data_IF_249547228980
#
_entry.id   IF_249547228980
#
_cell.length_a   1.000
_cell.length_b   1.000
_cell.length_c   1.000
_cell.angle_alpha   90.00
_cell.angle_beta   90.00
_cell.angle_gamma   90.00
#
_symmetry.space_group_name_H-M   'P 1'
#
loop_
_entity.id
_entity.type
_entity.pdbx_description
1 polymer ?
#
# COMPACT_ATOMS: atom_id res chain seq x y z
N UNK A 1 -25.32 60.63 45.91
CA UNK A 1 -25.48 60.79 44.64
C UNK A 1 -25.09 59.93 43.45
N UNK A 2 -25.78 59.39 42.95
CA UNK A 2 -26.38 59.99 41.74
C UNK A 2 -25.66 59.67 40.30
N UNK A 3 -25.62 58.75 39.52
CA UNK A 3 -25.97 58.93 38.48
C UNK A 3 -25.86 57.14 37.78
N UNK A 4 -27.69 57.07 36.87
CA UNK A 4 -27.33 55.91 36.04
C UNK A 4 -26.60 56.75 34.45
N UNK A 5 -26.22 55.77 34.01
CA UNK A 5 -26.35 55.41 32.55
C UNK A 5 -26.60 54.41 31.49
N UNK A 6 -27.70 54.37 31.08
CA UNK A 6 -28.10 53.39 30.56
C UNK A 6 -27.64 52.46 29.61
N UNK A 7 -27.73 51.51 29.14
CA UNK A 7 -27.56 50.90 27.79
C UNK A 7 -27.24 51.30 26.75
N UNK A 8 -26.96 50.10 25.81
CA UNK A 8 -27.04 49.97 24.29
C UNK A 8 -26.75 48.80 24.15
N UNK A 9 -27.92 47.85 23.75
CA UNK A 9 -27.70 46.35 22.97
C UNK A 9 -28.04 46.64 21.61
N UNK A 10 -26.26 46.36 21.52
CA UNK A 10 -26.77 46.28 19.80
C UNK A 10 -26.10 44.74 19.30
N UNK A 11 -26.77 44.28 18.92
CA UNK A 11 -27.24 42.98 18.66
C UNK A 11 -26.41 42.98 17.38
N UNK A 12 -25.57 41.90 17.10
CA UNK A 12 -24.68 41.47 15.96
C UNK A 12 -25.27 40.28 15.72
N UNK A 13 -26.12 40.18 14.54
CA UNK A 13 -26.47 38.54 14.07
C UNK A 13 -25.26 38.66 12.62
N UNK A 14 -23.75 37.58 13.25
CA UNK A 14 -23.30 37.15 12.13
C UNK A 14 -24.30 35.36 11.79
N UNK A 15 -24.26 36.32 10.94
CA UNK A 15 -24.60 35.01 9.40
C UNK A 15 -22.98 34.23 9.39
N UNK A 16 -22.98 33.17 10.33
CA UNK A 16 -21.71 31.97 9.75
C UNK A 16 -22.19 31.31 8.83
N UNK A 17 -21.44 31.84 7.79
CA UNK A 17 -21.23 31.14 6.29
C UNK A 17 -20.30 30.19 6.80
N UNK A 18 -20.67 28.74 6.85
CA UNK A 18 -20.34 27.37 6.99
C UNK A 18 -19.02 27.34 5.87
N UNK A 19 -17.85 27.62 6.03
CA UNK A 19 -17.31 27.11 5.14
C UNK A 19 -16.84 26.17 5.25
N UNK A 20 -16.94 24.68 5.06
CA UNK A 20 -16.15 23.26 5.02
C UNK A 20 -15.00 23.16 4.92
N UNK A 21 -14.33 23.68 5.41
CA UNK A 21 -12.81 23.52 5.10
C UNK A 21 -12.58 21.93 5.11
N UNK A 22 -12.68 21.44 3.93
CA UNK A 22 -11.60 19.62 4.08
C UNK A 22 -10.39 20.38 4.38
N UNK A 23 -10.41 19.89 5.75
CA UNK A 23 -9.13 19.56 6.54
C UNK A 23 -8.08 18.24 5.60
N UNK A 24 -7.53 19.47 4.57
CA UNK A 24 -6.11 18.71 4.29
C UNK A 24 -5.07 18.50 4.69
N UNK A 25 -4.93 17.11 5.85
CA UNK A 25 -3.84 16.55 6.21
C UNK A 25 -2.48 17.04 5.82
N UNK A 26 -1.30 17.11 6.48
CA UNK A 26 -0.36 17.39 5.73
C UNK A 26 0.27 16.19 5.49
N UNK A 27 0.24 15.71 4.22
CA UNK A 27 0.83 14.93 3.65
C UNK A 27 2.49 14.75 4.14
N UNK A 28 2.60 13.71 4.87
CA UNK A 28 4.04 13.74 5.49
C UNK A 28 5.04 13.30 3.78
N UNK A 29 6.54 13.98 4.66
CA UNK A 29 7.43 14.30 3.42
C UNK A 29 7.52 12.60 2.65
N UNK A 30 7.35 11.77 3.27
CA UNK A 30 8.02 10.20 2.40
C UNK A 30 6.71 10.17 1.59
N UNK A 31 5.19 10.47 1.65
CA UNK A 31 4.49 10.48 0.67
C UNK A 31 4.40 11.32 -0.62
N UNK A 32 5.23 12.68 -0.21
CA UNK A 32 5.17 13.53 -1.34
C UNK A 32 6.64 13.19 -1.91
N UNK A 33 7.29 12.29 -1.51
CA UNK A 33 8.38 11.56 -2.36
C UNK A 33 7.83 10.68 -3.07
N UNK A 34 6.87 9.48 -2.59
CA UNK A 34 6.84 8.61 -3.46
C UNK A 34 5.50 9.09 -4.40
N UNK A 35 4.80 10.62 -4.79
CA UNK A 35 4.09 10.71 -5.85
C UNK A 35 4.65 11.32 -6.99
N UNK A 36 5.88 11.32 -7.14
CA UNK A 36 7.14 11.41 -8.11
C UNK A 36 7.58 10.91 -8.68
N UNK A 37 7.66 9.48 -7.91
CA UNK A 37 8.25 8.13 -8.85
C UNK A 37 7.36 7.36 -9.18
N UNK A 38 7.57 7.32 -10.99
CA UNK A 38 6.27 6.61 -11.21
C UNK A 38 7.13 4.94 -11.05
N UNK A 39 5.85 3.86 -10.27
CA UNK A 39 5.98 2.88 -9.79
C UNK A 39 5.03 1.75 -11.00
N UNK A 40 5.40 0.67 -11.04
CA UNK A 40 5.11 -0.20 -11.52
C UNK A 40 4.49 -1.48 -10.95
N UNK A 41 2.88 -1.79 -10.82
CA UNK A 41 2.32 -2.85 -9.71
C UNK A 41 2.86 -4.05 -10.24
N UNK A 42 3.11 -5.44 -9.21
CA UNK A 42 3.43 -6.56 -9.26
C UNK A 42 2.26 -7.03 -8.39
N UNK A 43 1.90 -8.55 -8.81
CA UNK A 43 1.03 -9.12 -7.81
C UNK A 43 1.55 -10.52 -7.98
N UNK A 44 2.52 -10.86 -6.95
CA UNK A 44 2.85 -12.31 -6.33
C UNK A 44 1.54 -13.16 -5.77
N UNK A 45 1.26 -14.42 -6.82
CA UNK A 45 0.29 -15.06 -6.44
C UNK A 45 0.67 -16.42 -6.14
N UNK A 46 1.02 -16.52 -5.05
CA UNK A 46 1.47 -17.83 -4.18
C UNK A 46 0.41 -18.70 -3.40
N UNK A 47 -0.16 -20.27 -4.33
CA UNK A 47 -0.52 -21.29 -4.12
C UNK A 47 -0.28 -22.11 -2.67
N UNK A 48 0.12 -20.94 -1.23
CA UNK A 48 -0.34 -21.85 -0.11
C UNK A 48 -1.20 -21.59 0.81
N UNK A 49 -1.29 -22.36 1.65
CA UNK A 49 -2.65 -22.01 2.90
C UNK A 49 -1.97 -22.01 4.18
N UNK A 50 -1.42 -20.36 4.44
CA UNK A 50 -0.98 -19.57 5.06
C UNK A 50 -1.97 -18.77 6.29
N UNK A 51 -1.33 -17.82 7.41
CA UNK A 51 -2.05 -17.12 8.02
C UNK A 51 -1.55 -15.73 7.14
N UNK A 52 -2.39 -14.72 7.95
CA UNK A 52 -1.49 -13.61 6.97
C UNK A 52 -0.14 -12.88 7.83
N UNK A 53 -0.01 -13.27 8.94
CA UNK A 53 1.05 -13.30 10.20
C UNK A 53 1.95 -13.98 9.43
N UNK A 54 2.01 -15.25 8.83
CA UNK A 54 2.92 -16.11 8.48
C UNK A 54 3.36 -15.19 7.02
N UNK A 55 2.21 -15.52 5.87
CA UNK A 55 2.81 -14.21 4.71
C UNK A 55 3.75 -13.37 5.49
N UNK A 56 3.45 -12.72 5.80
CA UNK A 56 4.22 -11.64 6.09
C UNK A 56 5.47 -11.86 6.92
N UNK A 57 6.00 -12.63 7.58
CA UNK A 57 6.86 -13.08 8.10
C UNK A 57 7.78 -13.72 6.97
N UNK A 58 7.32 -14.79 5.94
CA UNK A 58 7.73 -15.34 5.11
C UNK A 58 8.08 -14.74 3.88
N UNK A 59 7.25 -14.08 3.71
CA UNK A 59 6.81 -13.58 1.81
C UNK A 59 7.24 -12.11 2.00
N UNK A 60 6.45 -10.83 2.62
CA UNK A 60 6.48 -9.81 2.58
C UNK A 60 7.80 -8.87 3.15
N UNK A 61 7.95 -9.51 4.32
CA UNK A 61 9.22 -8.94 5.17
C UNK A 61 10.38 -9.31 4.21
N UNK A 62 10.73 -10.53 3.59
CA UNK A 62 12.24 -10.90 2.96
C UNK A 62 11.84 -10.21 1.45
N UNK A 63 10.90 -9.67 0.81
CA UNK A 63 10.45 -8.95 -0.29
C UNK A 63 11.08 -7.78 -0.30
N UNK A 64 10.68 -7.09 0.80
CA UNK A 64 10.61 -5.58 0.93
C UNK A 64 12.01 -5.36 1.56
N UNK A 65 12.66 -6.09 2.08
CA UNK A 65 14.07 -6.38 2.72
C UNK A 65 14.64 -5.96 1.41
N UNK A 66 14.45 -7.38 0.56
CA UNK A 66 15.29 -7.07 -0.62
C UNK A 66 14.90 -5.83 -1.63
N UNK A 67 14.05 -5.29 -1.85
CA UNK A 67 13.73 -4.27 -2.68
C UNK A 67 13.63 -3.18 -2.31
N UNK A 68 14.30 -2.69 -0.61
CA UNK A 68 14.38 -1.47 -0.04
C UNK A 68 16.12 -1.56 -0.38
N UNK A 69 16.95 -2.65 -0.21
CA UNK A 69 18.37 -2.71 -0.40
C UNK A 69 18.35 -2.13 -1.98
N UNK A 70 18.51 -2.49 -2.80
CA UNK A 70 18.00 -2.38 -4.45
C UNK A 70 17.39 -1.16 -4.71
N UNK A 71 16.83 -0.31 -3.82
CA UNK A 71 16.18 1.20 -4.00
C UNK A 71 15.07 0.93 -5.41
N UNK A 72 14.33 -0.41 -5.37
CA UNK A 72 13.82 -1.25 -6.50
C UNK A 72 12.31 -0.46 -6.28
N UNK A 73 11.86 -0.71 -4.91
CA UNK A 73 10.67 -0.24 -4.42
C UNK A 73 10.26 -0.64 -3.18
N UNK A 74 9.09 -1.38 -3.17
CA UNK A 74 8.74 -1.81 -1.73
C UNK A 74 7.06 -3.04 -1.92
N UNK A 75 6.80 -3.33 -0.99
CA UNK A 75 5.97 -4.13 -0.93
C UNK A 75 4.80 -3.36 0.08
N UNK A 76 3.18 -2.97 -0.92
CA UNK A 76 2.63 -2.35 -0.76
C UNK A 76 1.49 -2.73 -0.02
N UNK A 77 1.36 -4.29 -0.03
CA UNK A 77 0.40 -4.96 0.49
C UNK A 77 0.27 -6.52 0.62
N UNK A 78 -1.23 -6.85 0.60
CA UNK A 78 -1.00 -8.06 0.58
C UNK A 78 -2.43 -9.10 1.00
N UNK A 79 -3.28 -10.01 0.59
CA UNK A 79 -3.93 -10.55 0.66
C UNK A 79 -4.22 -12.31 0.85
N UNK A 80 -5.09 -12.57 1.57
CA UNK A 80 -5.42 -13.88 0.89
C UNK A 80 -7.13 -14.28 0.64
N UNK A 81 -6.86 -15.32 -0.56
CA UNK A 81 -7.89 -15.76 -0.88
C UNK A 81 -8.90 -17.04 -0.36
N UNK A 82 -9.89 -16.56 0.06
CA UNK A 82 -10.52 -17.69 0.94
C UNK A 82 -11.92 -18.55 0.15
N UNK A 83 -11.55 -19.45 -0.14
CA UNK A 83 -12.62 -20.59 -0.80
C UNK A 83 -13.73 -20.05 -0.11
N UNK A 84 -15.07 -21.10 -0.34
CA UNK A 84 -16.52 -20.79 -0.17
C UNK A 84 -16.36 -21.43 1.61
N UNK A 85 -15.63 -22.34 1.31
CA UNK A 85 -15.68 -23.03 3.08
C UNK A 85 -14.68 -22.03 3.88
N UNK A 86 -14.31 -20.77 3.75
CA UNK A 86 -13.13 -20.12 4.47
C UNK A 86 -11.81 -20.37 4.48
N UNK A 87 -11.71 -21.75 3.95
CA UNK A 87 -9.90 -21.79 3.97
C UNK A 87 -9.66 -21.55 2.89
N UNK A 88 -8.35 -21.03 2.78
CA UNK A 88 -6.73 -20.29 1.95
C UNK A 88 -6.87 -21.34 0.73
N UNK A 89 -6.76 -20.54 -0.31
CA UNK A 89 -6.68 -20.77 -1.56
C UNK A 89 -5.64 -20.36 -1.83
N UNK A 90 -5.00 -19.38 -1.61
CA UNK A 90 -3.77 -18.66 -1.87
C UNK A 90 -3.47 -17.36 -1.24
N UNK A 91 -2.22 -17.05 -1.39
CA UNK A 91 -1.96 -15.86 -0.80
C UNK A 91 -1.71 -15.11 -1.91
N UNK A 92 -1.83 -13.39 -1.57
CA UNK A 92 -0.69 -12.61 -2.97
C UNK A 92 -0.08 -11.66 -1.57
N UNK A 93 0.58 -10.86 -2.43
CA UNK A 93 1.82 -10.01 -2.02
C UNK A 93 1.56 -9.19 -2.99
N UNK A 94 1.70 -7.89 -2.68
CA UNK A 94 1.59 -6.52 -3.45
C UNK A 94 2.38 -5.66 -3.27
N UNK A 95 2.89 -5.60 -4.09
CA UNK A 95 4.31 -5.16 -4.72
C UNK A 95 4.71 -4.01 -5.44
N UNK A 96 4.71 -2.37 -5.30
CA UNK A 96 5.10 -1.11 -6.30
C UNK A 96 6.52 -1.42 -6.41
N UNK A 97 6.68 -1.31 -7.65
CA UNK A 97 8.76 -1.23 -8.53
C UNK A 97 8.40 -0.23 -9.49
N UNK A 98 9.59 0.32 -9.02
CA UNK A 98 10.14 1.78 -9.92
C UNK A 98 11.08 0.75 -11.63
N UNK A 99 11.40 -0.45 -11.38
CA UNK A 99 12.01 -0.80 -13.11
C UNK A 99 11.64 -2.26 -12.34
N UNK A 100 10.50 -2.59 -13.16
CA UNK A 100 10.45 -3.92 -13.37
C UNK A 100 10.92 -5.10 -14.05
N UNK A 101 12.03 -4.61 -14.72
CA UNK A 101 12.75 -5.14 -15.51
C UNK A 101 14.11 -6.01 -14.52
N UNK A 102 14.38 -4.86 -13.58
CA UNK A 102 15.19 -5.33 -12.35
C UNK A 102 15.02 -5.39 -11.32
N UNK A 103 14.06 -5.50 -11.12
CA UNK A 103 13.13 -6.07 -10.14
C UNK A 103 12.52 -7.70 -10.32
N UNK A 104 12.10 -8.02 -11.24
CA UNK A 104 11.58 -9.38 -11.83
C UNK A 104 12.68 -10.38 -10.93
N UNK A 105 13.89 -9.99 -11.49
CA UNK A 105 15.02 -11.12 -11.86
C UNK A 105 14.78 -11.53 -10.11
N UNK A 106 15.25 -10.61 -9.28
CA UNK A 106 15.22 -10.46 -8.09
C UNK A 106 14.30 -11.21 -7.29
N UNK A 107 13.15 -10.71 -7.51
CA UNK A 107 12.24 -11.27 -6.88
C UNK A 107 12.14 -12.75 -7.28
N UNK A 108 12.38 -13.43 -8.42
CA UNK A 108 11.83 -15.13 -8.69
C UNK A 108 13.20 -15.41 -7.75
N UNK A 109 14.54 -15.14 -7.55
CA UNK A 109 15.18 -15.40 -7.21
C UNK A 109 15.27 -16.10 -5.89
N UNK A 110 14.73 -14.32 -4.98
CA UNK A 110 14.66 -14.07 -3.50
C UNK A 110 13.47 -15.48 -3.56
N UNK A 111 12.60 -15.23 -4.04
CA UNK A 111 11.10 -16.33 -4.05
C UNK A 111 11.58 -17.78 -3.95
N UNK A 112 12.07 -17.82 -5.01
CA UNK A 112 13.18 -19.80 -4.50
C UNK A 112 14.54 -19.65 -3.67
N UNK A 113 14.37 -19.18 -3.13
CA UNK A 113 15.80 -19.13 -1.77
C UNK A 113 14.49 -19.10 -0.86
N UNK A 114 13.51 -18.39 -0.93
CA UNK A 114 12.46 -18.84 0.62
C UNK A 114 12.02 -19.62 0.17
N UNK A 115 11.72 -20.51 -0.51
CA UNK A 115 11.10 -21.80 -0.76
C UNK A 115 9.42 -21.34 -0.92
N UNK A 116 9.25 -20.79 -2.16
CA UNK A 116 7.84 -20.88 -2.78
C UNK A 116 7.71 -21.70 -3.19
N UNK A 117 6.63 -22.08 -3.21
CA UNK A 117 5.83 -23.45 -3.57
C UNK A 117 5.61 -23.39 -5.23
N UNK A 118 5.49 -25.12 -6.16
CA UNK A 118 5.58 -24.63 -7.19
C UNK A 118 4.13 -24.24 -7.79
N UNK A 119 3.91 -23.47 -9.06
CA UNK A 119 2.94 -22.87 -9.37
C UNK A 119 2.90 -21.41 -8.74
N UNK A 120 3.44 -20.28 -7.57
CA UNK A 120 3.60 -19.55 -7.78
C UNK A 120 4.11 -18.82 -8.81
N UNK A 121 3.45 -17.73 -9.30
CA UNK A 121 3.65 -16.36 -10.56
C UNK A 121 3.59 -15.00 -10.07
N UNK A 122 4.37 -14.50 -10.57
CA UNK A 122 4.32 -13.03 -10.58
C UNK A 122 3.46 -12.75 -12.02
N UNK A 123 2.56 -11.68 -11.59
CA UNK A 123 1.71 -10.86 -12.68
C UNK A 123 1.87 -10.11 -12.42
N UNK A 124 2.12 -9.04 -13.88
CA UNK A 124 2.49 -7.67 -14.31
C UNK A 124 1.43 -7.17 -14.91
N UNK A 125 1.37 -5.94 -14.49
CA UNK A 125 0.05 -5.88 -15.63
C UNK A 125 0.33 -4.50 -16.60
N UNK A 126 1.51 -3.86 -16.24
CA UNK A 126 2.23 -2.35 -16.99
C UNK A 126 3.49 -2.65 -16.53
N UNK A 127 4.00 -2.34 -17.82
CA UNK A 127 3.85 -1.54 -19.44
C UNK A 127 2.92 -2.57 -19.67
N UNK A 128 3.44 -4.38 -20.34
CA UNK A 128 2.82 -5.29 -20.60
C UNK A 128 2.39 -6.31 -19.72
N UNK A 129 1.12 -6.82 -19.87
CA UNK A 129 0.61 -7.55 -19.10
C UNK A 129 1.47 -8.93 -19.72
N UNK A 130 2.15 -9.69 -18.15
CA UNK A 130 2.55 -10.54 -18.31
C UNK A 130 2.35 -11.74 -16.82
N UNK A 131 2.73 -12.98 -17.15
CA UNK A 131 2.89 -13.52 -15.84
C UNK A 131 4.22 -14.72 -16.22
N UNK A 132 4.46 -14.73 -14.84
CA UNK A 132 6.24 -14.63 -14.90
C UNK A 132 5.96 -15.91 -14.05
N UNK A 133 6.31 -17.38 -14.30
CA UNK A 133 6.31 -18.86 -13.73
C UNK A 133 7.66 -18.59 -12.43
N UNK A 134 7.51 -19.12 -11.17
CA UNK A 134 8.47 -19.65 -10.68
C UNK A 134 8.93 -21.21 -10.86
N UNK A 135 9.89 -21.49 -11.16
CA UNK A 135 9.79 -23.02 -11.29
C UNK A 135 10.87 -23.30 -10.70
#
# INVERSE_FOLDING_TARGET
>A
MKLLTTALVFGFLALTCGCNQKTQQPVSPKEAHRAAVKTYFLYIKIPEQIMPQERGKKYEDPINELLSQHQLGEVSGGGTMLTKDKQSEYVGVDVDVTDPQKAIPLLVAKLKEIGAPKGTVIEQNEPEKKTIPIE
#
